data_IF_387253315861
#
_entry.id   IF_387253315861
#
_cell.length_a   1.000
_cell.length_b   1.000
_cell.length_c   1.000
_cell.angle_alpha   90.00
_cell.angle_beta   90.00
_cell.angle_gamma   90.00
#
_symmetry.space_group_name_H-M   'P 1'
#
loop_
_entity.id
_entity.type
_entity.pdbx_description
1 polymer ?
#
# COMPACT_ATOMS: atom_id res chain seq x y z
N UNK A 1 30.34 -10.30 23.76
CA UNK A 1 29.72 -10.20 22.31
C UNK A 1 28.38 -10.62 22.35
N UNK A 2 27.55 -9.56 22.80
CA UNK A 2 25.83 -9.58 22.88
C UNK A 2 25.12 -9.78 21.22
N UNK A 3 25.95 -9.25 20.11
CA UNK A 3 25.44 -8.97 18.80
C UNK A 3 25.63 -10.74 18.17
N UNK A 4 26.16 -11.88 18.76
CA UNK A 4 25.96 -12.73 17.57
C UNK A 4 25.49 -13.24 18.66
N UNK A 5 24.51 -13.43 19.88
CA UNK A 5 23.70 -14.21 20.09
C UNK A 5 22.20 -14.08 19.47
N UNK A 6 21.74 -12.84 19.15
CA UNK A 6 20.42 -12.89 18.81
C UNK A 6 20.24 -13.79 17.11
N UNK A 7 21.38 -13.51 16.39
CA UNK A 7 21.03 -13.95 14.76
C UNK A 7 21.44 -15.76 14.50
N UNK A 8 21.53 -16.75 15.94
CA UNK A 8 21.30 -17.64 15.58
C UNK A 8 20.42 -18.61 16.44
N UNK A 9 19.36 -18.19 17.10
CA UNK A 9 18.20 -19.01 18.02
C UNK A 9 17.01 -19.35 16.96
N UNK A 10 16.73 -19.51 16.02
CA UNK A 10 15.73 -19.78 15.48
C UNK A 10 15.59 -21.15 14.30
N UNK A 11 16.99 -21.67 14.02
CA UNK A 11 16.75 -22.22 12.49
C UNK A 11 16.34 -23.88 13.25
N UNK A 12 16.21 -24.35 14.09
CA UNK A 12 15.98 -26.08 14.48
C UNK A 12 14.46 -25.64 15.41
N UNK A 13 13.43 -25.72 14.71
CA UNK A 13 12.17 -26.22 15.32
C UNK A 13 11.31 -26.77 14.15
N UNK A 14 11.52 -28.12 13.71
CA UNK A 14 10.82 -28.87 12.99
C UNK A 14 11.01 -28.76 11.38
N UNK A 15 11.41 -30.11 11.20
CA UNK A 15 12.13 -30.67 10.20
C UNK A 15 11.22 -30.47 8.53
N UNK A 16 10.61 -29.84 8.38
CA UNK A 16 9.66 -29.30 6.95
C UNK A 16 11.06 -27.95 6.67
N UNK A 17 11.81 -28.27 5.38
CA UNK A 17 12.03 -27.13 4.47
C UNK A 17 10.96 -26.38 4.06
N UNK A 18 10.91 -25.24 5.09
CA UNK A 18 9.57 -24.24 4.83
C UNK A 18 10.46 -23.57 3.82
N UNK A 19 9.89 -23.40 2.56
CA UNK A 19 9.99 -22.83 1.24
C UNK A 19 10.09 -21.24 1.70
N UNK A 20 11.19 -20.49 1.96
CA UNK A 20 10.49 -19.17 1.82
C UNK A 20 9.99 -18.63 0.69
N UNK A 21 9.04 -17.69 1.14
CA UNK A 21 8.13 -17.21 0.40
C UNK A 21 9.41 -15.68 -0.41
N UNK A 22 8.71 -15.55 -1.70
CA UNK A 22 9.43 -14.35 -2.19
C UNK A 22 9.82 -13.20 -1.57
N UNK A 23 8.81 -12.54 -0.99
CA UNK A 23 8.79 -11.75 -0.46
C UNK A 23 9.47 -11.70 1.22
N UNK A 24 9.99 -12.91 1.68
CA UNK A 24 10.66 -12.64 2.99
C UNK A 24 12.01 -12.48 3.08
N UNK A 25 12.91 -12.37 1.64
CA UNK A 25 14.23 -11.77 0.95
C UNK A 25 14.01 -10.88 0.25
N UNK A 26 12.44 -9.88 -0.29
CA UNK A 26 12.27 -8.78 -0.68
C UNK A 26 13.35 -7.49 -0.72
N UNK A 27 13.65 -6.94 -1.40
CA UNK A 27 14.20 -5.86 -1.08
C UNK A 27 12.94 -4.59 -2.66
N UNK A 28 12.61 -4.00 -1.72
CA UNK A 28 11.63 -2.68 -2.31
C UNK A 28 11.67 -1.82 -2.69
N UNK A 29 11.45 -1.30 -3.32
CA UNK A 29 11.60 0.02 -4.29
C UNK A 29 9.91 0.87 -4.52
N UNK A 30 10.28 2.16 -3.92
CA UNK A 30 8.66 2.52 -3.51
C UNK A 30 8.67 3.60 -4.66
N UNK A 31 7.87 3.61 -5.74
CA UNK A 31 7.25 4.80 -6.17
C UNK A 31 6.02 5.17 -6.40
N UNK A 32 5.45 6.61 -6.40
CA UNK A 32 4.76 7.32 -6.05
C UNK A 32 4.69 7.73 -7.74
N UNK A 33 3.95 7.59 -8.40
CA UNK A 33 3.91 7.36 -10.75
C UNK A 33 3.52 8.95 -10.57
N UNK A 34 2.48 9.53 -10.40
CA UNK A 34 1.67 10.88 -10.68
C UNK A 34 2.68 11.61 -10.41
N UNK A 35 3.85 11.54 -9.48
CA UNK A 35 4.58 12.53 -8.38
C UNK A 35 6.44 12.66 -9.62
N UNK A 36 6.38 11.42 -9.25
CA UNK A 36 7.43 10.77 -10.40
C UNK A 36 7.30 11.60 -11.95
N UNK A 37 6.71 11.59 -12.52
CA UNK A 37 6.06 11.18 -13.71
C UNK A 37 5.72 12.92 -14.56
N UNK A 38 5.31 13.80 -12.99
CA UNK A 38 4.82 14.94 -13.14
C UNK A 38 3.83 15.39 -14.07
N UNK A 39 2.63 14.41 -13.52
CA UNK A 39 1.25 14.81 -14.13
C UNK A 39 0.67 15.70 -13.18
N UNK A 40 -0.37 16.17 -13.94
CA UNK A 40 -1.26 17.53 -13.77
C UNK A 40 -1.70 17.17 -12.13
N UNK A 41 -1.74 17.71 -10.85
CA UNK A 41 -2.24 17.34 -9.87
C UNK A 41 -4.42 16.95 -10.29
N UNK A 42 -4.79 18.00 -10.75
CA UNK A 42 -6.28 17.35 -11.07
C UNK A 42 -6.12 16.75 -12.89
N UNK A 43 -6.87 15.51 -12.65
CA UNK A 43 -6.80 14.69 -14.21
C UNK A 43 -7.86 14.85 -15.48
N UNK A 44 -6.81 15.67 -15.96
CA UNK A 44 -7.13 16.26 -17.12
C UNK A 44 -7.32 15.53 -18.30
N UNK A 45 -7.04 14.31 -18.19
CA UNK A 45 -7.34 13.25 -18.85
C UNK A 45 -6.27 13.19 -20.11
N UNK A 46 -4.84 13.82 -20.13
CA UNK A 46 -3.72 14.22 -21.02
C UNK A 46 -2.68 13.31 -20.28
N UNK A 47 -1.97 12.36 -21.74
CA UNK A 47 -1.21 11.41 -20.61
C UNK A 47 0.40 12.25 -20.83
N UNK A 48 0.70 12.15 -19.95
CA UNK A 48 2.28 12.83 -19.90
C UNK A 48 3.34 11.65 -21.07
N UNK A 49 3.27 12.59 -21.93
CA UNK A 49 4.43 11.49 -22.83
C UNK A 49 5.76 10.53 -22.33
N UNK A 50 5.97 9.29 -22.42
CA UNK A 50 6.86 8.70 -22.13
C UNK A 50 6.95 8.57 -20.87
N UNK A 51 5.86 8.44 -19.74
CA UNK A 51 5.49 7.80 -18.13
C UNK A 51 6.12 6.52 -18.11
N UNK A 52 5.68 5.46 -18.71
CA UNK A 52 6.29 4.14 -18.15
C UNK A 52 7.39 4.03 -19.12
N UNK A 53 8.08 4.84 -19.78
CA UNK A 53 9.02 4.61 -20.36
C UNK A 53 10.23 5.04 -19.17
N UNK A 54 9.89 6.60 -18.60
CA UNK A 54 10.18 6.50 -17.20
C UNK A 54 10.51 5.99 -16.11
N UNK A 55 9.13 5.15 -15.88
CA UNK A 55 9.13 4.59 -14.76
C UNK A 55 9.83 3.34 -14.99
N UNK A 56 10.16 2.68 -16.26
CA UNK A 56 11.05 1.74 -16.57
C UNK A 56 12.19 1.97 -16.02
N UNK A 57 12.73 2.82 -16.60
CA UNK A 57 14.44 3.52 -15.93
C UNK A 57 14.56 3.84 -14.71
N UNK A 58 13.28 3.47 -13.82
CA UNK A 58 13.72 3.59 -12.00
C UNK A 58 13.38 2.17 -11.74
N UNK A 59 12.80 1.20 -12.38
CA UNK A 59 12.45 0.09 -11.98
C UNK A 59 13.85 -0.56 -12.30
N UNK A 60 14.89 0.11 -13.15
CA UNK A 60 16.10 -1.16 -14.07
C UNK A 60 17.09 -0.10 -12.80
N UNK A 61 17.03 0.84 -12.52
CA UNK A 61 17.94 1.45 -11.74
C UNK A 61 17.78 1.24 -10.54
N UNK A 62 16.55 0.55 -9.67
CA UNK A 62 16.23 -0.20 -8.23
C UNK A 62 16.97 -1.59 -8.39
N UNK A 63 16.64 -1.95 -9.81
CA UNK A 63 17.11 -3.07 -10.28
C UNK A 63 18.74 -3.23 -9.85
N UNK A 64 19.56 -2.16 -10.37
CA UNK A 64 21.11 -1.98 -10.27
C UNK A 64 21.23 -2.16 -9.13
N UNK A 65 20.31 -1.43 -7.65
CA UNK A 65 20.77 -1.59 -6.52
C UNK A 65 20.56 -2.36 -5.27
N UNK A 66 20.18 -3.76 -5.97
CA UNK A 66 19.76 -5.17 -5.47
C UNK A 66 18.21 -5.15 -5.24
N UNK A 67 17.30 -4.16 -5.95
CA UNK A 67 16.05 -4.27 -4.52
C UNK A 67 14.93 -5.21 -5.95
N UNK A 68 14.75 -6.43 -5.41
CA UNK A 68 13.85 -7.03 -5.31
C UNK A 68 12.27 -6.97 -6.12
N UNK A 69 12.14 -5.98 -5.71
CA UNK A 69 10.43 -5.61 -5.83
C UNK A 69 10.32 -4.18 -5.94
N UNK A 70 9.20 -3.88 -7.21
CA UNK A 70 8.61 -2.43 -7.02
C UNK A 70 7.18 -2.62 -6.18
N UNK A 71 7.16 -0.87 -5.65
CA UNK A 71 5.80 -1.11 -5.11
C UNK A 71 5.46 0.21 -5.64
N UNK A 72 4.68 0.28 -6.68
CA UNK A 72 4.16 1.23 -7.57
C UNK A 72 2.79 1.48 -7.09
N UNK A 73 2.34 2.84 -6.45
CA UNK A 73 0.92 3.63 -6.64
C UNK A 73 1.10 5.10 -5.79
N UNK A 74 -0.25 5.38 -5.67
CA UNK A 74 -1.93 4.73 -6.54
C UNK A 74 -1.61 5.01 -8.25
N UNK A 75 -1.93 3.81 -8.42
CA UNK A 75 -1.56 3.67 -10.34
C UNK A 75 -2.87 3.83 -11.07
N UNK A 76 -4.16 3.33 -10.27
CA UNK A 76 -5.30 3.80 -11.09
C UNK A 76 -6.17 4.78 -11.56
N UNK A 77 -7.00 4.69 -12.10
CA UNK A 77 -7.48 6.21 -12.82
C UNK A 77 -8.59 6.89 -11.38
N UNK A 78 -8.12 7.88 -11.28
CA UNK A 78 -8.27 8.90 -10.32
C UNK A 78 -8.93 10.13 -10.64
N UNK A 79 -9.36 11.23 -9.71
CA UNK A 79 -9.92 12.14 -10.13
C UNK A 79 -8.64 13.05 -10.06
N UNK A 80 -7.73 13.03 -8.69
CA UNK A 80 -6.49 13.98 -8.28
C UNK A 80 -5.43 13.30 -8.16
N UNK A 81 -5.02 12.87 -7.10
CA UNK A 81 -3.67 12.52 -6.80
C UNK A 81 -3.49 10.91 -6.28
N UNK A 82 -4.41 10.10 -6.82
CA UNK A 82 -4.47 8.63 -6.81
C UNK A 82 -5.05 8.24 -6.18
N UNK A 83 -5.73 8.49 -4.95
CA UNK A 83 -6.53 8.11 -3.49
C UNK A 83 -7.78 8.16 -4.05
N UNK A 84 -8.77 8.83 -4.41
CA UNK A 84 -9.60 9.36 -4.79
C UNK A 84 -9.97 8.37 -6.47
N UNK A 85 -9.64 7.40 -6.08
CA UNK A 85 -9.74 6.00 -7.38
C UNK A 85 -11.55 6.20 -8.15
N UNK A 86 -11.45 6.71 -9.37
CA UNK A 86 -12.40 6.51 -10.28
C UNK A 86 -12.49 5.22 -10.77
N UNK A 87 -11.86 4.78 -11.46
CA UNK A 87 -11.55 3.41 -12.08
C UNK A 87 -10.51 2.25 -11.93
N UNK A 88 -11.00 1.28 -11.31
CA UNK A 88 -10.13 0.17 -10.50
C UNK A 88 -9.29 -0.27 -11.88
N UNK A 89 -10.12 -0.47 -12.67
CA UNK A 89 -9.55 -1.60 -14.24
C UNK A 89 -8.39 -0.57 -15.22
N UNK A 90 -8.49 0.51 -14.79
CA UNK A 90 -8.44 1.12 -15.85
C UNK A 90 -7.00 2.15 -15.24
N UNK A 91 -5.49 2.18 -16.20
CA UNK A 91 -4.54 2.47 -15.41
C UNK A 91 -4.77 4.39 -15.09
N UNK A 92 -4.66 4.90 -14.77
CA UNK A 92 -4.48 6.56 -15.04
C UNK A 92 -4.24 6.92 -16.13
N UNK A 93 -4.71 7.45 -16.37
CA UNK A 93 -4.92 8.47 -17.94
C UNK A 93 -3.48 9.13 -18.40
N UNK A 94 -3.29 9.90 -17.04
CA UNK A 94 -2.02 10.86 -17.10
C UNK A 94 -0.76 9.15 -17.23
N UNK A 95 -0.30 8.65 -17.04
CA UNK A 95 0.51 7.72 -16.92
C UNK A 95 0.38 6.86 -18.23
N UNK A 96 -0.80 6.63 -18.69
CA UNK A 96 -0.77 5.97 -19.76
C UNK A 96 -1.76 4.72 -19.87
N UNK A 97 -1.47 3.16 -20.21
CA UNK A 97 -2.57 2.55 -20.87
C UNK A 97 -2.20 1.09 -20.23
N UNK A 98 -3.13 0.37 -19.73
CA UNK A 98 -3.35 -0.95 -19.56
C UNK A 98 -2.18 -1.34 -19.71
N UNK A 99 -1.83 -1.85 -21.32
CA UNK A 99 -1.35 -2.14 -21.95
C UNK A 99 0.38 -2.08 -21.57
N UNK A 100 0.23 -0.42 -21.81
CA UNK A 100 2.04 -0.29 -21.07
C UNK A 100 2.28 0.03 -19.68
N UNK A 101 1.35 -0.37 -18.53
CA UNK A 101 1.50 -0.98 -17.62
C UNK A 101 1.89 -2.66 -17.46
N UNK A 102 0.87 -3.51 -18.74
CA UNK A 102 1.35 -4.57 -18.35
C UNK A 102 2.75 -5.29 -18.98
N UNK A 103 3.48 -4.10 -19.78
CA UNK A 103 4.61 -4.48 -20.66
C UNK A 103 5.73 -4.27 -19.41
N UNK A 104 5.30 -2.96 -19.03
CA UNK A 104 6.05 -2.72 -17.63
C UNK A 104 6.63 -3.62 -16.28
N UNK A 105 5.31 -4.36 -16.07
CA UNK A 105 5.03 -5.81 -15.10
C UNK A 105 6.00 -7.01 -15.45
N UNK A 106 5.84 -7.26 -17.35
CA UNK A 106 6.33 -8.16 -17.52
C UNK A 106 7.95 -7.89 -17.30
N UNK A 107 8.85 -6.50 -17.74
CA UNK A 107 10.03 -6.43 -18.15
C UNK A 107 10.39 -6.10 -16.74
N UNK A 108 9.81 -5.86 -15.49
CA UNK A 108 10.16 -6.13 -14.60
C UNK A 108 10.91 -7.41 -13.47
N UNK A 109 9.22 -8.55 -14.08
CA UNK A 109 9.50 -9.74 -14.08
C UNK A 109 11.03 -10.58 -15.07
N UNK A 110 11.14 -9.89 -15.99
CA UNK A 110 12.65 -10.39 -16.53
C UNK A 110 13.67 -10.11 -16.13
N UNK A 111 13.58 -8.97 -14.96
CA UNK A 111 14.67 -8.44 -14.08
C UNK A 111 14.58 -9.20 -13.19
N UNK A 112 13.51 -10.32 -12.72
CA UNK A 112 13.49 -10.88 -11.43
C UNK A 112 12.96 -10.36 -10.19
N UNK A 113 12.14 -8.69 -10.87
CA UNK A 113 11.59 -8.38 -9.90
C UNK A 113 10.11 -8.49 -9.43
N UNK A 114 9.68 -8.36 -8.44
CA UNK A 114 8.23 -8.56 -8.14
C UNK A 114 7.23 -7.15 -8.34
N UNK A 115 5.66 -6.90 -8.52
CA UNK A 115 5.89 -5.92 -8.75
C UNK A 115 4.15 -5.87 -7.50
N UNK A 116 3.74 -5.09 -6.90
CA UNK A 116 2.70 -4.87 -6.31
C UNK A 116 2.55 -3.39 -6.37
N UNK A 117 0.78 -3.47 -6.24
CA UNK A 117 0.01 -1.97 -6.44
C UNK A 117 -0.17 -1.60 -5.19
N UNK A 118 -1.37 -0.09 -5.23
CA UNK A 118 -2.18 0.15 -4.39
C UNK A 118 -3.41 -0.67 -4.33
N UNK A 119 -4.20 -0.78 -3.35
CA UNK A 119 -5.53 -1.38 -3.41
C UNK A 119 -6.18 -0.36 -2.32
N UNK A 120 -6.54 0.50 -3.28
CA UNK A 120 -7.85 1.81 -2.10
C UNK A 120 -8.88 1.47 -1.84
N UNK A 121 -8.93 0.37 -1.08
CA UNK A 121 -10.85 -0.35 -0.95
C UNK A 121 -11.34 0.51 0.24
N UNK A 122 -11.06 1.41 0.97
CA UNK A 122 -11.79 2.33 1.94
C UNK A 122 -12.59 3.01 0.91
N UNK A 123 -12.57 3.68 0.52
CA UNK A 123 -13.22 4.58 -0.40
C UNK A 123 -13.01 4.98 -1.34
N UNK A 124 -13.42 5.96 -2.38
CA UNK A 124 -13.23 6.35 -3.75
C UNK A 124 -13.77 7.76 -4.15
N UNK A 125 -13.34 8.29 -5.42
CA UNK A 125 -13.13 9.44 -5.70
C UNK A 125 -14.63 9.64 -5.77
N UNK A 126 -15.47 10.70 -5.99
CA UNK A 126 -16.81 11.23 -6.42
C UNK A 126 -17.05 10.69 -8.12
N UNK A 127 -16.39 10.64 -8.47
CA UNK A 127 -16.70 10.31 -10.08
C UNK A 127 -16.65 8.58 -10.08
N UNK A 128 -16.59 7.97 -9.10
CA UNK A 128 -17.08 6.52 -9.24
C UNK A 128 -18.55 6.38 -9.57
N UNK A 129 -18.23 5.01 -10.51
CA UNK A 129 -19.48 4.77 -11.14
C UNK A 129 -20.47 4.56 -10.59
N UNK A 130 -20.63 4.01 -9.04
CA UNK A 130 -21.59 3.65 -8.20
C UNK A 130 -21.97 5.05 -7.72
N UNK A 131 -20.88 5.92 -7.26
CA UNK A 131 -21.27 7.09 -6.41
C UNK A 131 -22.06 7.87 -7.54
N UNK A 132 -21.09 8.17 -8.45
CA UNK A 132 -22.75 9.37 -9.90
C UNK A 132 -23.84 8.72 -9.84
N UNK A 133 -24.30 6.89 -9.10
CA UNK A 133 -25.54 6.85 -9.62
C UNK A 133 -25.97 7.51 -8.43
N UNK A 134 -25.77 7.16 -7.24
CA UNK A 134 -26.50 7.74 -5.92
C UNK A 134 -26.31 9.19 -5.75
N UNK A 135 -25.27 10.24 -7.11
CA UNK A 135 -26.19 11.82 -6.95
C UNK A 135 -27.06 11.78 -7.56
N UNK A 136 -27.19 10.89 -8.83
CA UNK A 136 -28.01 11.21 -10.06
C UNK A 136 -29.61 11.07 -9.17
N UNK A 137 -29.73 9.36 -8.89
CA UNK A 137 -30.80 8.94 -8.12
C UNK A 137 -30.97 8.42 -6.99
N UNK A 138 -30.55 9.48 -5.79
CA UNK A 138 -30.71 9.26 -4.32
C UNK A 138 -31.23 8.44 -3.58
N UNK A 139 -32.37 8.16 -3.06
CA UNK A 139 -33.20 7.18 -2.45
C UNK A 139 -33.31 5.98 -3.65
N UNK A 140 -33.55 6.17 -4.90
CA UNK A 140 -33.73 5.39 -5.88
C UNK A 140 -32.48 4.62 -6.65
N UNK A 141 -31.03 5.35 -6.03
CA UNK A 141 -30.13 4.90 -6.44
C UNK A 141 -29.64 3.16 -6.11
N UNK A 142 -29.52 2.69 -7.37
CA UNK A 142 -29.01 1.04 -7.05
C UNK A 142 -27.90 0.95 -6.26
N UNK A 143 -27.13 1.52 -6.13
CA UNK A 143 -25.49 1.73 -5.03
C UNK A 143 -25.14 2.03 -3.97
N UNK A 144 -26.85 2.98 -3.54
CA UNK A 144 -26.77 3.18 -2.43
C UNK A 144 -26.21 3.17 -0.83
N UNK A 145 -26.48 1.21 -0.74
CA UNK A 145 -26.16 0.35 -0.01
C UNK A 145 -24.45 0.49 0.00
N UNK A 146 -23.64 0.99 -1.30
CA UNK A 146 -22.07 0.55 -1.25
C UNK A 146 -21.60 1.80 -0.57
N UNK A 147 -22.39 2.66 0.16
CA UNK A 147 -21.67 4.02 0.99
C UNK A 147 -22.26 3.72 2.09
N UNK A 148 -21.30 4.15 3.69
CA UNK A 148 -21.69 4.12 4.70
C UNK A 148 -21.97 5.74 4.76
N UNK A 149 -23.00 5.84 5.36
CA UNK A 149 -23.56 7.00 6.40
C UNK A 149 -24.34 7.79 5.24
N UNK A 150 -25.21 7.41 4.40
CA UNK A 150 -26.16 8.09 3.53
C UNK A 150 -26.86 8.71 4.51
N UNK A 151 -27.24 10.26 4.03
CA UNK A 151 -28.17 11.02 4.73
C UNK A 151 -29.11 12.31 3.93
N UNK A 152 -29.88 11.64 3.46
CA UNK A 152 -31.13 12.68 2.14
C UNK A 152 -31.18 13.55 2.97
N UNK A 153 -31.54 13.80 4.53
CA UNK A 153 -31.60 15.26 5.29
C UNK A 153 -30.48 16.03 5.44
N UNK A 154 -29.27 15.76 5.17
CA UNK A 154 -28.01 16.25 5.05
C UNK A 154 -27.02 17.04 3.96
N UNK A 155 -26.39 17.70 3.90
CA UNK A 155 -25.66 18.27 2.58
C UNK A 155 -23.98 18.77 2.80
N UNK A 156 -23.33 18.46 1.81
CA UNK A 156 -21.40 18.58 2.00
C UNK A 156 -21.17 19.83 1.24
N UNK A 157 -20.25 20.21 1.47
CA UNK A 157 -19.37 21.32 0.50
C UNK A 157 -19.76 21.58 -0.90
N UNK A 158 -20.37 20.21 -1.46
CA UNK A 158 -20.22 20.21 -3.04
C UNK A 158 -21.98 20.56 -3.32
N UNK A 159 -22.72 20.67 -2.68
CA UNK A 159 -24.22 20.89 -2.44
C UNK A 159 -24.70 20.03 -3.05
N UNK A 160 -24.36 18.57 -2.66
CA UNK A 160 -24.94 17.43 -3.43
C UNK A 160 -26.83 17.21 -3.02
N UNK A 161 -26.79 18.12 -1.73
CA UNK A 161 -28.01 17.69 -1.05
C UNK A 161 -28.45 16.41 -0.24
N UNK A 162 -27.13 15.90 0.21
CA UNK A 162 -27.08 14.96 0.84
C UNK A 162 -25.91 14.87 2.21
N UNK A 163 -25.57 13.91 2.88
CA UNK A 163 -24.32 13.41 3.66
C UNK A 163 -24.11 12.17 3.31
N UNK A 164 -22.59 11.89 3.86
CA UNK A 164 -22.24 10.51 3.51
C UNK A 164 -21.01 10.34 4.39
N UNK A 165 -20.91 8.90 4.96
CA UNK A 165 -19.46 8.91 5.10
C UNK A 165 -18.48 8.68 4.23
N UNK A 166 -17.01 9.20 4.89
CA UNK A 166 -15.73 9.91 4.08
C UNK A 166 -14.41 9.71 5.08
N UNK A 167 -13.21 9.29 4.10
CA UNK A 167 -12.22 9.03 5.28
C UNK A 167 -11.89 10.40 5.56
N UNK A 168 -11.31 10.36 6.42
CA UNK A 168 -10.39 11.85 7.16
C UNK A 168 -10.91 12.91 7.24
N UNK A 169 -12.40 13.23 7.25
CA UNK A 169 -13.15 14.06 7.02
C UNK A 169 -13.43 14.99 5.62
N UNK A 170 -12.61 14.08 4.53
CA UNK A 170 -12.51 14.60 3.19
C UNK A 170 -13.81 14.06 2.23
N UNK A 171 -14.85 14.61 2.00
CA UNK A 171 -16.11 14.47 1.23
C UNK A 171 -15.57 14.32 0.03
N UNK A 172 -14.53 14.46 -0.84
CA UNK A 172 -13.38 14.09 -1.94
C UNK A 172 -13.77 11.92 -2.07
N UNK A 173 -13.35 11.83 -0.59
CA UNK A 173 -13.32 10.41 -0.13
C UNK A 173 -14.10 9.54 0.14
N UNK A 174 -15.19 8.91 -0.47
CA UNK A 174 -16.45 8.52 -0.10
C UNK A 174 -16.28 7.08 0.32
N UNK A 175 -17.00 7.08 1.51
CA UNK A 175 -16.45 5.37 2.22
C UNK A 175 -17.32 4.58 1.51
N UNK A 176 -16.76 3.32 1.63
CA UNK A 176 -17.36 2.13 0.67
C UNK A 176 -17.71 2.12 2.46
N UNK A 177 -19.25 1.22 1.94
CA UNK A 177 -20.03 -0.22 2.80
C UNK A 177 -18.58 -1.44 2.71
N UNK A 178 -18.08 -1.89 3.26
CA UNK A 178 -16.84 -3.08 3.51
C UNK A 178 -17.81 -4.23 3.54
N UNK A 179 -18.56 -3.89 4.54
CA UNK A 179 -19.53 -4.93 5.03
C UNK A 179 -20.74 -5.70 3.79
N UNK A 180 -21.01 -4.46 2.94
CA UNK A 180 -21.70 -4.68 1.81
C UNK A 180 -21.13 -5.75 1.06
N UNK A 181 -21.34 -7.15 0.12
CA UNK A 181 -21.18 -8.69 -0.15
C UNK A 181 -21.08 -8.05 -2.00
N UNK A 182 -22.26 -6.92 -2.60
CA UNK A 182 -21.42 -6.74 -3.33
C UNK A 182 -20.30 -5.79 -3.75
N UNK A 183 -19.88 -4.54 -2.67
CA UNK A 183 -18.60 -4.16 -2.41
C UNK A 183 -17.67 -5.09 -2.28
N UNK A 184 -17.95 -6.39 -1.27
CA UNK A 184 -16.51 -6.97 -1.48
C UNK A 184 -16.46 -8.08 -2.85
N UNK A 185 -17.28 -8.37 -3.25
CA UNK A 185 -17.18 -8.73 -4.60
C UNK A 185 -16.77 -8.34 -5.63
N UNK A 186 -16.90 -7.04 -5.93
CA UNK A 186 -16.66 -5.89 -6.93
C UNK A 186 -14.63 -6.07 -6.69
N UNK A 187 -14.57 -5.58 -5.40
CA UNK A 187 -12.88 -5.34 -4.98
C UNK A 187 -11.95 -7.20 -5.35
N UNK A 188 -12.81 -8.29 -4.89
CA UNK A 188 -12.11 -9.44 -5.02
C UNK A 188 -12.23 -9.92 -6.43
N UNK A 189 -12.86 -9.34 -7.64
CA UNK A 189 -13.28 -9.06 -8.88
C UNK A 189 -11.95 -8.07 -9.50
N UNK A 190 -11.94 -6.86 -8.63
CA UNK A 190 -10.70 -6.55 -8.96
C UNK A 190 -9.49 -7.09 -8.96
N UNK A 191 -8.69 -7.40 -8.12
CA UNK A 191 -7.64 -8.34 -7.71
C UNK A 191 -7.53 -9.12 -8.26
N UNK A 192 -8.83 -10.32 -8.53
CA UNK A 192 -8.68 -11.23 -9.93
C UNK A 192 -8.19 -10.70 -11.33
N UNK A 193 -9.19 -9.82 -11.50
CA UNK A 193 -8.95 -9.08 -13.40
C UNK A 193 -7.31 -8.53 -12.88
N UNK A 194 -6.78 -7.45 -11.94
CA UNK A 194 -5.51 -7.30 -11.93
C UNK A 194 -4.17 -8.63 -12.27
N UNK A 195 -4.32 -9.57 -11.51
CA UNK A 195 -3.58 -10.32 -11.47
C UNK A 195 -4.02 -11.22 -13.13
N UNK A 196 -4.93 -11.19 -13.73
CA UNK A 196 -5.14 -11.72 -15.02
C UNK A 196 -4.45 -10.71 -16.16
N UNK A 197 -5.19 -9.60 -16.03
CA UNK A 197 -4.38 -8.69 -16.94
C UNK A 197 -3.04 -8.02 -17.19
N UNK A 198 -2.69 -7.95 -15.54
CA UNK A 198 -0.95 -7.54 -15.45
C UNK A 198 -0.28 -8.15 -14.68
N UNK A 199 -0.95 -9.09 -14.34
CA UNK A 199 0.22 -10.85 -13.95
C UNK A 199 0.91 -10.28 -12.30
N UNK A 200 0.37 -8.87 -11.15
CA UNK A 200 0.74 -8.10 -10.16
C UNK A 200 1.17 -9.07 -9.33
N UNK A 201 2.37 -9.08 -8.53
CA UNK A 201 2.40 -10.05 -7.16
C UNK A 201 1.90 -9.76 -6.10
N UNK A 202 1.11 -8.98 -5.69
CA UNK A 202 0.64 -8.64 -4.32
C UNK A 202 -0.04 -7.12 -4.19
N UNK A 203 -0.55 -6.53 -3.45
CA UNK A 203 -1.07 -5.39 -3.02
C UNK A 203 -1.12 -4.71 -1.80
N UNK A 204 -0.62 -3.48 -1.58
CA UNK A 204 -0.45 -2.97 -0.52
C UNK A 204 -1.46 -2.11 -0.15
N UNK A 205 -3.04 -2.22 0.85
CA UNK A 205 -3.90 -2.21 1.23
C UNK A 205 -3.94 -0.48 1.61
N UNK A 206 -4.29 0.13 1.11
CA UNK A 206 -4.45 1.97 1.77
C UNK A 206 -5.38 1.95 2.93
N UNK A 207 -5.24 2.67 3.99
CA UNK A 207 -5.69 3.20 5.09
C UNK A 207 -6.76 1.79 5.59
N UNK A 208 -5.09 0.54 6.29
CA UNK A 208 -5.71 -0.75 6.28
C UNK A 208 -6.39 -1.05 7.83
N UNK A 209 -5.79 0.43 8.71
CA UNK A 209 -6.20 0.35 9.85
C UNK A 209 -7.56 0.69 10.29
N UNK A 210 -8.41 0.91 9.10
CA UNK A 210 -10.11 1.57 9.00
C UNK A 210 -10.42 0.28 8.08
N UNK A 211 -10.46 -0.41 7.25
CA UNK A 211 -10.71 -1.39 6.64
C UNK A 211 -11.30 -2.83 7.57
N UNK A 212 -12.34 -3.09 7.49
CA UNK A 212 -13.51 -4.20 8.02
C UNK A 212 -12.37 -5.51 8.05
N UNK A 213 -12.38 -6.61 9.14
CA UNK A 213 -11.95 -7.59 9.67
C UNK A 213 -12.34 -8.94 7.93
N UNK A 214 -13.45 -8.88 8.45
CA UNK A 214 -14.38 -9.67 7.43
C UNK A 214 -13.51 -9.36 5.86
N UNK A 215 -13.70 -8.52 5.83
CA UNK A 215 -13.11 -7.81 4.06
C UNK A 215 -11.84 -8.41 4.22
N UNK A 216 -11.04 -8.07 4.98
CA UNK A 216 -9.69 -8.32 4.94
C UNK A 216 -9.34 -9.71 5.15
N UNK A 217 -10.21 -10.16 5.62
CA UNK A 217 -10.36 -12.26 5.70
C UNK A 217 -10.36 -12.61 3.83
N UNK A 218 -11.68 -11.90 3.36
CA UNK A 218 -11.97 -12.15 2.35
C UNK A 218 -10.83 -12.05 1.36
N UNK A 219 -10.37 -10.52 1.38
CA UNK A 219 -8.61 -10.35 0.66
C UNK A 219 -7.93 -11.44 0.60
N UNK A 220 -8.02 -11.68 1.62
CA UNK A 220 -6.61 -13.08 1.76
C UNK A 220 -6.87 -14.39 1.12
N UNK A 221 -8.57 -14.74 1.36
CA UNK A 221 -8.58 -15.85 0.88
C UNK A 221 -8.46 -15.73 -0.72
N UNK A 222 -9.03 -14.49 -1.66
CA UNK A 222 -8.95 -14.08 -2.43
C UNK A 222 -7.48 -14.35 -3.29
N UNK A 223 -6.12 -13.70 -2.63
CA UNK A 223 -4.95 -13.77 -2.42
C UNK A 223 -4.46 -14.95 -2.37
N UNK A 224 -4.61 -15.59 -2.10
CA UNK A 224 -4.46 -17.45 -2.08
C UNK A 224 -5.03 -18.26 -3.25
N UNK A 225 -6.20 -17.36 -4.15
CA UNK A 225 -6.66 -18.40 -5.10
C UNK A 225 -6.06 -17.59 -6.44
N UNK A 226 -6.00 -16.64 -6.50
CA UNK A 226 -5.26 -15.80 -7.95
C UNK A 226 -3.81 -15.64 -7.75
N UNK A 227 -3.14 -16.44 -7.04
CA UNK A 227 -1.61 -16.59 -7.20
C UNK A 227 -0.55 -17.29 -6.02
N UNK A 228 -0.28 -17.92 -6.03
CA UNK A 228 1.22 -18.56 -5.58
C UNK A 228 1.81 -17.43 -4.49
N UNK A 229 1.87 -17.42 -3.36
CA UNK A 229 2.93 -16.21 -2.48
C UNK A 229 2.22 -14.75 -2.83
N UNK A 230 0.84 -14.37 -3.34
CA UNK A 230 0.18 -13.18 -3.76
C UNK A 230 0.52 -12.52 -2.29
N UNK A 231 1.00 -11.44 -2.78
CA UNK A 231 1.08 -10.81 -1.10
C UNK A 231 0.35 -9.63 -0.87
N UNK A 232 -0.16 -9.74 0.25
CA UNK A 232 -0.94 -8.34 0.75
C UNK A 232 0.07 -7.71 2.00
N UNK A 233 -0.26 -6.53 1.73
CA UNK A 233 0.90 -5.23 2.77
C UNK A 233 -0.60 -4.79 3.26
N UNK A 234 -0.50 -3.46 4.53
CA UNK A 234 -1.51 -3.03 4.68
C UNK A 234 -0.47 -1.80 5.17
N UNK A 235 -1.54 -0.47 4.85
CA UNK A 235 -0.69 0.72 5.99
C UNK A 235 -1.55 0.71 7.29
N UNK A 236 -0.51 1.14 8.12
CA UNK A 236 -0.90 0.22 9.59
C UNK A 236 -0.50 1.57 10.03
N UNK A 237 -0.74 2.56 10.74
CA UNK A 237 0.02 4.02 11.31
C UNK A 237 0.47 2.80 13.31
N UNK A 238 -0.82 3.12 13.89
CA UNK A 238 -0.52 2.80 14.60
C UNK A 238 -1.26 1.46 15.65
N UNK A 239 -1.00 1.05 16.76
CA UNK A 239 -2.07 0.03 17.33
C UNK A 239 -1.21 -1.09 17.37
N UNK A 240 -1.53 -2.45 17.94
CA UNK A 240 -1.03 -4.21 17.60
C UNK A 240 -0.78 -4.49 16.25
N UNK A 241 0.27 -4.35 15.92
CA UNK A 241 0.29 -4.61 14.01
C UNK A 241 -0.30 -6.15 14.34
N UNK A 242 0.02 -7.08 15.32
CA UNK A 242 -0.17 -8.23 14.99
C UNK A 242 -2.07 -8.14 14.88
N UNK A 243 -3.14 -7.40 15.30
CA UNK A 243 -3.97 -7.46 14.89
C UNK A 243 -4.42 -7.74 13.40
N UNK A 244 -3.71 -6.91 12.64
CA UNK A 244 -4.17 -6.80 11.11
C UNK A 244 -2.78 -8.03 10.30
N UNK A 245 -1.77 -7.93 10.95
CA UNK A 245 -0.20 -8.86 10.35
C UNK A 245 -0.56 -10.33 10.72
N UNK A 246 -1.37 -11.44 10.77
CA UNK A 246 -1.30 -12.55 10.66
C UNK A 246 -1.89 -13.19 9.78
N UNK A 247 -2.12 -15.04 9.91
CA UNK A 247 -2.23 -15.95 8.78
C UNK A 247 -3.55 -16.07 8.43
N UNK A 248 -4.08 -15.31 8.73
CA UNK A 248 -5.48 -15.31 8.58
C UNK A 248 -5.92 -13.82 7.38
N UNK A 249 -5.32 -12.95 7.74
CA UNK A 249 -5.57 -11.49 6.97
C UNK A 249 -4.12 -11.40 6.29
N UNK A 250 -3.63 -10.20 6.81
CA UNK A 250 -2.06 -9.58 5.88
C UNK A 250 -1.15 -10.73 6.27
N UNK A 251 -0.18 -10.33 5.25
CA UNK A 251 1.18 -11.08 5.35
C UNK A 251 2.33 -9.67 6.15
N UNK A 252 2.09 -8.59 6.32
CA UNK A 252 2.98 -7.67 6.55
C UNK A 252 2.29 -5.99 6.52
N UNK A 253 2.38 -5.47 7.29
CA UNK A 253 1.92 -3.65 7.52
C UNK A 253 3.06 -2.70 7.57
N UNK A 254 2.99 -1.87 6.85
CA UNK A 254 4.23 -0.46 7.46
C UNK A 254 4.76 -0.13 8.66
N UNK A 255 5.82 -0.16 9.18
CA UNK A 255 6.29 -0.46 10.34
C UNK A 255 6.62 1.31 10.51
N UNK A 256 5.60 2.20 11.12
CA UNK A 256 5.50 3.39 11.54
C UNK A 256 6.28 3.87 12.66
N UNK A 257 6.13 2.51 13.67
CA UNK A 257 6.94 3.03 14.72
C UNK A 257 8.25 2.61 14.70
N UNK A 258 9.12 2.00 13.70
CA UNK A 258 10.64 1.80 13.21
C UNK A 258 10.95 3.59 12.76
N UNK A 259 10.26 3.65 11.51
CA UNK A 259 9.98 4.85 10.80
C UNK A 259 10.37 5.64 11.82
N UNK A 260 9.12 6.12 13.38
CA UNK A 260 9.53 7.10 13.46
C UNK A 260 10.50 7.19 14.85
N UNK A 261 10.91 5.84 15.42
CA UNK A 261 12.07 5.84 16.37
C UNK A 261 13.14 5.90 15.95
N UNK A 262 14.05 5.80 14.17
CA UNK A 262 14.90 5.54 13.65
C UNK A 262 14.59 7.26 13.52
N UNK A 263 14.16 8.12 13.51
CA UNK A 263 14.85 9.59 12.81
C UNK A 263 14.31 10.52 14.22
N UNK A 264 13.24 9.96 15.11
CA UNK A 264 13.40 10.64 16.35
C UNK A 264 14.84 10.25 17.04
N UNK A 265 15.23 8.74 17.86
CA UNK A 265 16.18 8.28 18.20
C UNK A 265 17.47 9.27 17.67
N UNK A 266 17.91 9.49 16.60
CA UNK A 266 19.23 10.05 15.59
C UNK A 266 18.89 11.23 16.43
N UNK A 267 17.83 11.74 16.31
CA UNK A 267 17.63 13.84 16.42
C UNK A 267 17.99 13.88 17.73
N UNK A 268 17.55 13.35 18.97
CA UNK A 268 17.72 13.37 20.30
C UNK A 268 18.61 12.60 20.48
N UNK A 269 19.70 12.09 20.19
CA UNK A 269 20.68 11.01 20.44
C UNK A 269 20.52 10.24 21.59
N UNK A 270 19.03 9.71 21.14
CA UNK A 270 18.87 8.63 22.32
C UNK A 270 18.34 7.24 21.77
N UNK A 271 19.42 6.43 21.47
CA UNK A 271 19.31 5.29 20.37
C UNK A 271 18.66 4.22 21.65
N UNK A 272 18.38 4.50 23.01
CA UNK A 272 17.26 3.74 23.43
C UNK A 272 15.91 3.75 23.08
N UNK A 273 15.72 4.93 22.19
CA UNK A 273 14.34 4.81 21.31
C UNK A 273 14.30 3.86 20.38
N UNK A 274 15.62 3.61 20.18
CA UNK A 274 15.46 2.38 18.82
C UNK A 274 15.44 1.48 19.85
N UNK A 275 16.12 0.66 20.51
CA UNK A 275 16.05 -0.46 20.87
C UNK A 275 14.74 -0.78 21.61
N UNK A 276 14.25 0.34 22.50
CA UNK A 276 12.67 0.24 22.79
C UNK A 276 12.06 -0.18 21.94
N UNK A 277 11.66 0.10 20.88
CA UNK A 277 10.51 0.05 19.64
C UNK A 277 10.98 -1.47 19.21
N UNK A 278 12.20 -1.59 18.79
CA UNK A 278 13.06 -2.82 18.29
C UNK A 278 11.99 -3.91 19.62
N UNK A 279 12.57 -4.01 20.53
CA UNK A 279 12.11 -5.12 21.97
C UNK A 279 10.63 -4.82 21.90
N UNK A 280 9.81 -3.80 22.00
CA UNK A 280 8.31 -3.88 21.96
C UNK A 280 7.73 -4.28 20.19
N UNK A 281 8.50 -4.17 19.11
CA UNK A 281 7.89 -4.70 17.61
C UNK A 281 8.14 -6.68 18.28
N UNK A 282 9.04 -6.90 18.43
CA UNK A 282 9.49 -8.00 18.46
C UNK A 282 8.75 -9.11 19.56
N UNK A 283 8.02 -8.37 20.77
CA UNK A 283 6.84 -8.97 21.30
C UNK A 283 5.91 -9.09 20.59
N UNK A 284 5.50 -8.06 19.90
CA UNK A 284 3.88 -7.74 18.80
C UNK A 284 4.25 -8.61 17.86
N UNK A 285 4.80 -8.70 17.10
CA UNK A 285 5.19 -9.23 15.77
C UNK A 285 6.74 -10.38 15.64
N UNK A 286 6.43 -11.65 16.46
CA UNK A 286 7.69 -12.60 16.89
C UNK A 286 7.78 -13.04 15.16
N UNK A 287 6.84 -13.33 14.21
CA UNK A 287 6.77 -14.20 13.11
C UNK A 287 6.33 -13.57 12.23
N UNK A 288 6.43 -12.16 12.24
CA UNK A 288 5.35 -11.64 11.09
C UNK A 288 6.75 -10.50 10.58
N UNK A 289 7.16 -10.41 9.42
CA UNK A 289 8.37 -9.34 8.68
C UNK A 289 7.63 -8.54 8.68
N UNK A 290 7.51 -7.13 9.12
CA UNK A 290 7.11 -5.79 8.91
C UNK A 290 7.46 -4.89 7.90
N UNK A 291 7.28 -4.24 7.22
CA UNK A 291 7.58 -3.44 6.02
C UNK A 291 8.17 -2.04 6.45
N UNK A 292 9.44 -2.13 6.51
CA UNK A 292 10.67 -1.24 7.09
C UNK A 292 10.95 -0.23 6.03
N UNK A 293 10.77 1.17 6.17
CA UNK A 293 11.05 2.12 5.70
C UNK A 293 11.65 3.54 6.06
N UNK A 294 12.59 4.40 5.43
CA UNK A 294 13.09 5.44 6.04
C UNK A 294 12.45 6.61 5.85
N UNK A 295 11.27 6.95 4.98
CA UNK A 295 10.32 7.79 4.68
C UNK A 295 9.31 6.95 2.91
N UNK A 296 8.46 7.94 2.91
CA UNK A 296 7.22 7.66 2.11
C UNK A 296 6.91 8.92 1.47
N UNK A 297 5.99 8.72 0.94
CA UNK A 297 4.94 9.90 0.19
C UNK A 297 4.17 10.68 1.18
N UNK A 298 3.86 9.98 2.37
CA UNK A 298 3.07 10.42 3.62
C UNK A 298 3.55 11.21 4.66
N UNK A 299 4.78 11.20 4.38
CA UNK A 299 5.83 11.81 5.29
C UNK A 299 6.63 12.57 4.75
N UNK A 300 7.01 13.72 5.71
CA UNK A 300 8.84 13.94 5.21
C UNK A 300 10.07 13.11 4.72
N UNK A 301 10.18 13.97 3.73
CA UNK A 301 11.41 13.05 3.24
C UNK A 301 12.47 13.02 4.28
N UNK A 302 13.50 11.43 4.89
CA UNK A 302 14.08 11.56 5.86
C UNK A 302 15.47 12.70 5.50
N UNK A 303 16.07 13.26 4.61
CA UNK A 303 17.00 14.48 4.70
C UNK A 303 16.57 15.88 5.35
N UNK A 304 14.92 16.03 5.30
CA UNK A 304 14.83 17.34 5.54
C UNK A 304 14.46 17.10 7.02
N UNK A 305 13.80 16.00 8.02
CA UNK A 305 13.38 15.73 8.85
C UNK A 305 14.57 15.63 10.04
N UNK A 306 15.89 15.33 9.52
CA UNK A 306 17.05 15.19 10.37
C UNK A 306 17.56 16.23 10.21
N UNK A 307 18.12 16.69 12.05
CA UNK A 307 18.82 17.59 12.39
C UNK A 307 20.14 17.55 11.70
N UNK A 308 20.81 16.94 11.35
CA UNK A 308 22.17 15.97 10.90
C UNK A 308 21.72 15.04 9.78
N UNK A 309 22.07 15.35 8.15
CA UNK A 309 22.30 14.52 7.51
C UNK A 309 22.52 13.36 7.25
N UNK A 310 24.01 13.33 8.14
CA UNK A 310 25.45 12.42 7.75
C UNK A 310 24.79 11.08 9.04
N UNK A 311 23.67 11.05 9.77
CA UNK A 311 22.37 10.28 9.87
C UNK A 311 21.60 8.92 9.15
N UNK A 312 21.67 9.95 7.56
CA UNK A 312 20.70 9.23 6.69
C UNK A 312 21.55 7.68 6.47
N UNK A 313 22.77 7.47 6.50
CA UNK A 313 23.74 6.16 6.23
C UNK A 313 23.37 5.08 7.75
N UNK A 314 23.66 5.79 8.62
CA UNK A 314 23.11 5.03 10.11
C UNK A 314 21.36 4.74 9.49
N UNK A 315 20.71 5.34 9.59
CA UNK A 315 19.01 4.83 9.42
C UNK A 315 18.83 4.17 8.12
N UNK A 316 19.65 4.43 7.36
CA UNK A 316 19.16 3.31 5.79
C UNK A 316 20.14 2.19 6.41
N UNK A 317 21.25 1.87 7.01
CA UNK A 317 22.19 0.82 7.23
C UNK A 317 21.06 0.09 8.34
N UNK A 318 19.91 0.67 9.26
CA UNK A 318 19.12 0.26 10.17
C UNK A 318 17.74 -0.61 9.28
N UNK A 319 17.50 0.53 8.75
CA UNK A 319 16.52 -0.19 7.37
C UNK A 319 16.71 -1.72 7.04
N UNK A 320 17.55 -1.52 6.37
CA UNK A 320 17.90 -2.45 5.90
C UNK A 320 18.84 -3.63 6.23
N UNK A 321 19.25 -3.91 7.50
CA UNK A 321 19.70 -5.11 8.93
C UNK A 321 18.68 -5.35 9.69
N UNK A 322 17.77 -4.45 10.24
CA UNK A 322 16.90 -5.20 10.79
C UNK A 322 15.89 -5.65 10.77
N UNK A 323 15.33 -6.94 11.04
CA UNK A 323 14.47 -7.63 10.84
C UNK A 323 13.14 -6.98 10.31
N UNK A 324 12.97 -7.52 9.32
CA UNK A 324 11.62 -6.70 8.54
C UNK A 324 11.95 -7.21 6.82
N UNK A 325 10.91 -6.27 5.76
CA UNK A 325 11.31 -6.01 4.33
C UNK A 325 11.61 -4.70 4.49
N UNK A 326 12.60 -4.60 3.93
CA UNK A 326 13.51 -2.91 3.38
C UNK A 326 12.36 -2.60 2.50
N UNK A 327 12.38 -1.16 2.60
CA UNK A 327 12.15 -0.49 1.00
C UNK A 327 12.85 1.06 1.36
#
# INVERSE_FOLDING_TARGET
SFVGKVLCCNFLKTGAVQTMAWYDNAVFYHIYPLGLCGCAHENDGQPVPGAFKKLDAWAQHAAKLGCTAIYIGPLFESGSHGYDTIDYRLVDRRLGTNEEFKEFVAACHERGQKVIVDGVFNHVGRDFFAFQDLKANRENARYKDWFCDVNFWGNNEYNDGFSYGNWGGFNLLVKLNQRNPEVQNYHFDTIRFWVDKFDIDGIRLDAADVLDFDFMKGLRRVANEVKPEFWLMGEVIHGDYSRWANPEMLHSVTNYELHKGLWSGHNDHNYFEIAHTMRRLQGLCHDTRLYNFSDNHDVERLPNKLRNRDHIRHIALLVYTLWGIPS
#
